data_IF_494483371943
#
_entry.id   IF_494483371943
#
_cell.length_a   1.000
_cell.length_b   1.000
_cell.length_c   1.000
_cell.angle_alpha   90.00
_cell.angle_beta   90.00
_cell.angle_gamma   90.00
#
_symmetry.space_group_name_H-M   'P 1'
#
loop_
_entity.id
_entity.type
_entity.pdbx_description
1 polymer ?
#
# COMPACT_ATOMS: atom_id res chain seq x y z
N UNK A 1 -5.91 -9.56 -14.19
CA UNK A 1 -6.12 -10.84 -13.08
C UNK A 1 -7.31 -10.32 -12.10
N UNK A 2 -8.02 -11.85 -11.68
CA UNK A 2 -8.99 -11.48 -10.67
C UNK A 2 -8.39 -11.57 -9.19
N UNK A 3 -8.82 -10.42 -8.82
CA UNK A 3 -8.10 -10.34 -7.29
C UNK A 3 -9.10 -10.84 -6.84
N UNK A 4 -7.79 -11.17 -5.41
CA UNK A 4 -9.33 -12.43 -3.78
C UNK A 4 -8.69 -11.34 -2.80
N UNK A 5 -9.86 -11.15 -1.89
CA UNK A 5 -9.61 -10.79 -0.33
C UNK A 5 -7.94 -10.92 -0.35
N UNK A 6 -7.63 -10.26 0.78
CA UNK A 6 -5.94 -10.24 1.01
C UNK A 6 -5.43 -11.21 1.78
N UNK A 7 -4.44 -12.54 1.71
CA UNK A 7 -4.11 -13.81 2.62
C UNK A 7 -2.15 -13.08 2.71
N UNK A 8 -2.46 -13.61 3.97
CA UNK A 8 -1.31 -13.47 4.04
C UNK A 8 0.13 -14.06 3.77
N UNK A 9 -0.28 -15.04 3.14
CA UNK A 9 0.34 -16.16 2.36
C UNK A 9 0.37 -15.55 0.90
N UNK A 10 -0.33 -14.75 0.58
CA UNK A 10 0.23 -13.99 -0.89
C UNK A 10 1.19 -13.08 -0.94
N UNK A 11 2.51 -13.24 -2.40
CA UNK A 11 2.81 -12.68 -2.86
C UNK A 11 3.07 -11.48 -3.23
N UNK A 12 1.48 -10.58 -2.74
CA UNK A 12 0.89 -9.31 -3.13
C UNK A 12 0.26 -8.90 -2.42
N UNK A 13 -0.23 -7.37 -1.91
CA UNK A 13 -0.99 -6.76 -1.38
C UNK A 13 -1.61 -5.43 -2.18
N UNK A 14 -2.48 -4.98 -1.60
CA UNK A 14 -3.01 -3.65 -1.77
C UNK A 14 -2.96 -2.45 -1.34
N UNK A 15 -3.22 -1.42 -1.81
CA UNK A 15 -3.45 -0.16 -1.21
C UNK A 15 -4.68 0.33 -1.58
N UNK A 16 -5.26 1.16 -0.63
CA UNK A 16 -6.55 1.31 -0.64
C UNK A 16 -6.65 2.92 -0.78
N UNK A 17 -7.35 3.62 -2.17
CA UNK A 17 -7.42 5.01 -1.66
C UNK A 17 -6.59 5.58 -2.80
N UNK A 18 -6.59 7.05 -3.29
CA UNK A 18 -6.16 7.67 -4.20
C UNK A 18 -4.84 8.42 -3.98
N UNK A 19 -4.28 8.60 -2.83
CA UNK A 19 -3.14 9.13 -1.78
C UNK A 19 -2.42 8.02 -1.77
N UNK A 20 -2.72 6.91 -0.83
CA UNK A 20 -1.67 5.46 -0.69
C UNK A 20 -1.31 5.15 -1.70
N UNK A 21 -2.28 4.44 -3.02
CA UNK A 21 -2.00 4.65 -4.46
C UNK A 21 -1.30 5.56 -5.26
N UNK A 22 -1.26 6.84 -4.61
CA UNK A 22 0.10 7.72 -5.42
C UNK A 22 1.48 7.42 -5.12
N UNK A 23 1.21 7.13 -3.43
CA UNK A 23 2.30 6.91 -2.74
C UNK A 23 3.62 6.15 -3.08
N UNK A 24 2.81 4.56 -3.58
CA UNK A 24 3.44 3.89 -4.41
C UNK A 24 3.71 3.65 -5.23
N UNK A 25 2.86 4.12 -5.97
CA UNK A 25 3.53 5.09 -7.40
C UNK A 25 4.79 6.20 -7.60
N UNK A 26 4.76 6.25 -6.60
CA UNK A 26 5.92 7.84 -6.54
C UNK A 26 7.02 6.96 -6.02
N UNK A 27 6.95 6.44 -4.73
CA UNK A 27 8.58 5.83 -3.88
C UNK A 27 8.52 4.18 -4.13
N UNK A 28 7.87 3.44 -4.54
CA UNK A 28 7.76 1.82 -5.29
C UNK A 28 7.24 1.25 -5.91
N UNK A 29 7.47 2.30 -7.04
CA UNK A 29 7.08 1.95 -8.70
C UNK A 29 7.72 0.51 -9.19
N UNK A 30 9.00 0.15 -8.81
CA UNK A 30 8.92 -1.21 -9.20
C UNK A 30 8.34 -2.33 -8.71
N UNK A 31 7.64 -1.93 -7.01
CA UNK A 31 6.89 -3.02 -7.07
C UNK A 31 5.64 -3.22 -6.75
N UNK A 32 5.06 -1.81 -7.78
CA UNK A 32 3.42 -2.45 -8.01
C UNK A 32 3.25 -2.68 -9.27
N UNK A 33 2.46 -4.05 -9.20
CA UNK A 33 1.62 -4.99 -10.43
C UNK A 33 0.76 -4.58 -11.46
N UNK A 34 0.00 -3.95 -11.09
CA UNK A 34 -1.49 -2.84 -11.57
C UNK A 34 -1.92 -1.63 -10.39
N UNK A 35 -2.74 -1.47 -11.22
CA UNK A 35 -3.86 -0.20 -10.87
C UNK A 35 -4.90 -0.60 -11.02
N UNK A 36 -5.82 -0.78 -10.02
CA UNK A 36 -7.79 -0.27 -10.51
C UNK A 36 -8.17 0.63 -10.17
N UNK A 37 -9.20 1.19 -11.26
CA UNK A 37 -9.83 2.21 -10.64
C UNK A 37 -11.33 2.04 -10.96
N UNK A 38 -11.72 3.10 -10.19
CA UNK A 38 -13.46 2.84 -10.04
C UNK A 38 -14.00 3.59 -11.24
N UNK A 39 -14.79 3.33 -11.74
CA UNK A 39 -15.27 4.11 -12.69
C UNK A 39 -15.83 5.49 -12.66
N UNK A 40 -16.46 5.70 -10.88
CA UNK A 40 -16.47 7.13 -11.03
C UNK A 40 -15.39 8.34 -10.41
N UNK A 41 -14.04 7.66 -9.95
CA UNK A 41 -13.09 8.04 -10.02
C UNK A 41 -12.66 9.27 -11.45
N UNK A 42 -13.60 9.23 -12.46
CA UNK A 42 -13.09 10.13 -13.44
C UNK A 42 -13.11 11.80 -13.49
N UNK A 43 -13.38 12.11 -12.18
CA UNK A 43 -13.28 13.57 -11.95
C UNK A 43 -12.33 13.87 -10.77
N UNK A 44 -11.33 13.07 -10.57
CA UNK A 44 -10.44 13.14 -9.32
C UNK A 44 -9.37 13.51 -9.64
N UNK A 45 -8.65 14.91 -9.31
CA UNK A 45 -7.68 15.17 -10.04
C UNK A 45 -6.32 14.25 -9.66
N UNK A 46 -6.76 13.32 -8.38
CA UNK A 46 -5.24 12.57 -8.08
C UNK A 46 -5.32 11.10 -9.03
N UNK A 47 -6.20 10.56 -9.79
CA UNK A 47 -6.73 9.71 -10.21
C UNK A 47 -6.09 9.86 -11.58
N UNK A 48 -6.24 11.40 -12.47
CA UNK A 48 -5.15 11.58 -13.53
C UNK A 48 -3.76 11.36 -13.31
N UNK A 49 -3.45 11.91 -12.52
CA UNK A 49 -1.92 11.86 -11.43
C UNK A 49 -1.47 10.11 -11.54
N UNK A 50 -2.25 9.64 -10.89
CA UNK A 50 -2.42 8.06 -10.82
C UNK A 50 -2.07 7.80 -12.38
N UNK A 51 -2.87 7.96 -13.51
CA UNK A 51 -2.81 7.65 -14.60
C UNK A 51 -1.68 7.67 -15.66
N UNK A 52 -0.89 9.10 -15.01
CA UNK A 52 0.12 9.61 -15.71
C UNK A 52 0.90 8.88 -15.53
N UNK A 53 1.42 8.48 -14.29
CA UNK A 53 2.20 7.99 -13.71
C UNK A 53 2.93 6.25 -13.65
N UNK A 54 1.12 5.78 -13.88
CA UNK A 54 1.15 4.62 -14.64
C UNK A 54 1.64 4.55 -16.19
N UNK A 55 1.26 5.05 -16.93
CA UNK A 55 1.35 5.36 -18.41
C UNK A 55 3.21 5.63 -18.55
N UNK A 56 3.93 6.51 -17.49
CA UNK A 56 5.08 6.75 -17.67
C UNK A 56 5.87 5.51 -17.40
N UNK A 57 5.67 4.48 -16.48
CA UNK A 57 6.77 3.89 -16.06
C UNK A 57 5.87 2.07 -16.55
N UNK A 58 4.69 2.18 -17.69
CA UNK A 58 4.29 0.75 -18.38
C UNK A 58 3.45 0.12 -17.44
N UNK A 59 2.69 0.57 -16.16
CA UNK A 59 1.61 -0.40 -15.28
C UNK A 59 0.85 -0.05 -15.97
N UNK A 60 0.14 -1.74 -15.68
CA UNK A 60 -1.15 -1.83 -16.48
C UNK A 60 -2.51 -1.12 -15.77
N UNK A 61 -3.72 -0.72 -16.00
CA UNK A 61 -4.53 0.19 -15.48
C UNK A 61 -5.90 -0.75 -15.83
N UNK A 62 -6.30 -1.09 -15.12
CA UNK A 62 -8.10 -1.43 -15.05
C UNK A 62 -9.37 -0.65 -14.80
N UNK A 63 -9.94 -0.15 -15.40
CA UNK A 63 -11.29 -0.05 -14.58
C UNK A 63 -12.53 -0.77 -14.47
N UNK A 64 -12.61 -1.17 -13.37
CA UNK A 64 -13.16 -2.32 -12.37
C UNK A 64 -14.55 -2.41 -11.62
N UNK A 65 -15.22 -1.84 -11.42
CA UNK A 65 -16.26 -1.61 -9.82
C UNK A 65 -16.43 -2.52 -9.33
N UNK A 66 -16.61 -4.15 -9.65
CA UNK A 66 -16.64 -5.06 -9.00
C UNK A 66 -15.80 -5.72 -8.21
N UNK A 67 -14.34 -5.22 -8.67
CA UNK A 67 -12.94 -5.66 -7.70
C UNK A 67 -13.18 -5.12 -6.52
N UNK A 68 -13.75 -3.55 -6.35
CA UNK A 68 -13.88 -2.68 -5.29
C UNK A 68 -14.17 -3.28 -3.94
N UNK A 69 -15.86 -3.77 -4.62
CA UNK A 69 -16.95 -4.26 -3.22
C UNK A 69 -15.88 -6.02 -3.01
N UNK A 70 -15.57 -6.91 -4.42
CA UNK A 70 -15.19 -7.86 -3.64
C UNK A 70 -13.58 -7.94 -2.90
N UNK A 71 -12.60 -6.89 -2.91
CA UNK A 71 -12.04 -6.44 -2.24
C UNK A 71 -12.21 -5.88 -0.52
N UNK A 72 -13.34 -5.26 -0.39
CA UNK A 72 -14.03 -4.86 1.04
C UNK A 72 -13.58 -2.99 0.44
N UNK A 73 -13.39 -2.46 -0.59
CA UNK A 73 -13.08 -1.30 -0.42
C UNK A 73 -14.40 -0.67 -0.09
N UNK A 74 -13.51 0.63 0.37
CA UNK A 74 -14.38 1.71 0.74
C UNK A 74 -15.61 2.25 -0.15
N UNK A 75 -16.32 3.01 0.04
CA UNK A 75 -17.12 3.96 -0.52
C UNK A 75 -16.08 5.07 -1.63
N UNK A 76 -15.54 5.77 -0.68
CA UNK A 76 -14.65 6.70 -1.34
C UNK A 76 -13.02 5.98 -1.56
N UNK A 77 -13.10 5.07 -2.08
CA UNK A 77 -11.65 4.55 -2.30
C UNK A 77 -12.01 4.32 -3.93
N UNK A 78 -11.49 5.75 -4.34
CA UNK A 78 -11.46 5.09 -5.72
C UNK A 78 -10.16 4.88 -7.00
N UNK A 79 -9.29 4.18 -6.42
CA UNK A 79 -7.90 3.68 -6.63
C UNK A 79 -7.55 2.74 -5.83
N UNK A 80 -6.61 1.32 -6.76
CA UNK A 80 -6.45 0.24 -5.44
C UNK A 80 -5.64 -0.24 -6.30
N UNK A 81 -3.93 0.14 -5.89
CA UNK A 81 -2.64 -0.10 -6.05
C UNK A 81 -2.70 -1.65 -5.71
N UNK A 82 -2.03 -2.37 -6.48
CA UNK A 82 -1.57 -3.86 -6.52
C UNK A 82 -0.23 -3.62 -6.50
N UNK A 83 0.73 -4.35 -5.13
CA UNK A 83 1.96 -4.75 -5.14
C UNK A 83 2.50 -5.47 -4.61
N UNK A 84 3.64 -6.01 -4.91
CA UNK A 84 4.23 -6.80 -5.01
C UNK A 84 5.34 -7.03 -3.24
N UNK A 85 4.86 -8.05 -2.46
CA UNK A 85 5.41 -7.54 -1.13
C UNK A 85 6.74 -7.71 -1.16
N UNK A 86 7.83 -7.10 -0.19
CA UNK A 86 9.12 -7.15 -0.89
C UNK A 86 10.01 -6.98 1.03
N UNK A 87 10.99 -7.62 0.50
CA UNK A 87 11.96 -7.58 1.86
C UNK A 87 12.92 -6.81 1.79
N UNK A 88 13.54 -5.86 3.11
CA UNK A 88 14.68 -5.48 2.81
C UNK A 88 15.46 -5.71 3.93
N UNK A 89 17.43 -5.32 3.97
CA UNK A 89 18.01 -5.85 5.29
C UNK A 89 17.47 -4.71 5.68
N UNK A 90 18.31 -4.29 7.11
CA UNK A 90 18.59 -3.31 7.98
C UNK A 90 19.76 -2.50 7.73
N UNK A 91 19.57 -1.61 7.71
CA UNK A 91 21.08 -0.55 7.24
C UNK A 91 21.87 -0.69 8.85
N UNK A 92 22.63 -1.50 9.34
CA UNK A 92 23.36 -1.00 10.47
C UNK A 92 24.25 -0.14 10.55
N UNK A 93 24.34 1.21 10.18
CA UNK A 93 24.48 2.12 10.30
C UNK A 93 23.36 3.46 10.36
N UNK A 94 22.30 2.71 10.25
CA UNK A 94 21.04 3.52 10.78
C UNK A 94 20.40 3.18 11.58
N UNK A 95 19.52 4.30 12.29
CA UNK A 95 18.68 3.91 13.36
C UNK A 95 17.60 3.18 13.46
N UNK A 96 17.37 2.37 13.54
CA UNK A 96 16.30 1.38 13.70
C UNK A 96 15.15 1.82 15.09
N UNK A 97 13.29 1.30 14.68
CA UNK A 97 13.07 1.08 15.47
C UNK A 97 12.15 -0.38 15.39
N UNK A 98 12.57 -1.01 16.60
CA UNK A 98 12.35 -2.18 16.99
C UNK A 98 10.92 -2.30 17.68
N UNK A 99 9.89 -3.35 17.22
CA UNK A 99 8.69 -3.59 17.92
C UNK A 99 8.23 -5.03 17.63
N UNK A 100 7.73 -4.47 19.22
CA UNK A 100 8.06 -6.40 19.80
C UNK A 100 6.52 -6.91 19.93
N UNK A 101 5.64 -7.66 19.21
CA UNK A 101 4.86 -8.44 19.24
C UNK A 101 3.27 -7.31 18.86
N UNK A 102 3.64 -6.51 17.93
CA UNK A 102 2.92 -5.49 17.72
C UNK A 102 1.78 -6.42 16.93
N UNK A 103 0.41 -6.19 17.74
CA UNK A 103 -0.95 -7.50 17.29
C UNK A 103 -1.85 -6.47 16.39
N UNK A 104 -1.72 -4.81 16.81
CA UNK A 104 -3.12 -4.02 16.06
C UNK A 104 -2.59 -3.64 14.77
N UNK A 105 -2.88 -3.69 13.89
CA UNK A 105 -2.99 -3.27 12.37
C UNK A 105 -2.74 -1.98 12.23
N UNK A 106 -3.90 -1.32 13.04
CA UNK A 106 -4.06 0.68 12.79
C UNK A 106 -3.00 0.99 13.79
N UNK A 107 -2.78 0.68 14.66
CA UNK A 107 -1.50 1.13 15.18
C UNK A 107 0.16 0.74 14.65
N UNK A 108 0.32 0.03 14.30
CA UNK A 108 1.17 -1.25 13.89
C UNK A 108 1.61 0.25 12.10
N UNK A 109 0.49 0.38 11.30
CA UNK A 109 0.63 1.57 10.39
C UNK A 109 0.31 3.09 10.50
N UNK A 110 0.06 3.58 11.64
CA UNK A 110 0.35 4.73 12.52
C UNK A 110 1.61 4.93 13.25
N UNK A 111 2.05 3.82 13.52
CA UNK A 111 3.93 3.85 14.34
C UNK A 111 4.57 3.89 12.94
N UNK A 112 4.27 3.76 11.22
CA UNK A 112 4.88 3.54 10.66
C UNK A 112 5.09 4.83 9.67
N UNK A 113 3.78 5.46 10.16
CA UNK A 113 3.79 6.40 9.36
C UNK A 113 4.36 7.53 10.16
N UNK A 114 4.44 7.54 11.36
CA UNK A 114 5.13 8.53 12.23
C UNK A 114 6.39 8.03 12.33
N UNK A 115 7.31 7.14 12.48
CA UNK A 115 8.57 6.88 11.94
C UNK A 115 8.91 7.57 10.41
N UNK A 116 8.29 7.73 9.33
CA UNK A 116 8.86 7.94 8.14
C UNK A 116 8.74 9.86 8.62
N UNK A 117 7.89 10.12 9.28
CA UNK A 117 7.49 11.66 9.37
C UNK A 117 8.78 12.39 10.59
N UNK A 118 9.42 11.38 11.03
CA UNK A 118 10.76 11.25 12.09
C UNK A 118 12.01 10.72 12.10
N UNK A 119 12.22 10.40 10.77
CA UNK A 119 13.00 10.69 9.63
C UNK A 119 13.65 9.10 10.05
N UNK A 120 12.97 8.22 10.35
CA UNK A 120 13.32 6.66 10.85
C UNK A 120 12.91 6.02 9.73
N UNK A 121 13.47 5.09 9.12
CA UNK A 121 13.68 4.34 7.80
C UNK A 121 13.57 2.94 8.07
N UNK A 122 14.04 2.52 8.95
CA UNK A 122 14.25 1.34 9.66
C UNK A 122 13.30 0.58 10.35
N UNK A 123 12.81 -0.48 10.19
CA UNK A 123 11.85 -1.24 10.99
C UNK A 123 12.10 -2.34 11.34
N UNK A 124 12.52 -3.02 12.62
CA UNK A 124 12.21 -4.21 12.50
C UNK A 124 10.72 -5.19 13.83
N UNK A 125 10.29 -6.07 12.83
CA UNK A 125 9.46 -6.57 13.92
C UNK A 125 9.41 -7.90 14.50
N UNK A 126 8.92 -7.97 15.75
CA UNK A 126 9.56 -9.26 16.07
C UNK A 126 8.08 -9.77 16.48
N UNK A 127 8.30 -11.19 15.72
CA UNK A 127 6.46 -12.00 15.42
C UNK A 127 6.29 -12.56 17.10
N UNK A 128 4.97 -13.11 17.04
CA UNK A 128 4.44 -12.51 16.30
C UNK A 128 3.86 -11.39 16.66
N UNK A 129 3.02 -11.11 14.88
CA UNK A 129 2.84 -9.22 14.52
C UNK A 129 1.56 -9.53 13.75
N UNK A 130 0.88 -8.24 13.70
CA UNK A 130 0.36 -8.09 12.61
C UNK A 130 0.77 -8.07 11.42
N UNK A 131 0.37 -8.36 10.48
CA UNK A 131 0.77 -8.17 8.86
C UNK A 131 1.67 -7.09 8.38
N UNK A 132 2.55 -6.57 7.83
CA UNK A 132 2.74 -5.46 7.81
C UNK A 132 2.19 -4.86 6.38
N UNK A 133 2.34 -6.39 5.42
CA UNK A 133 1.20 -5.52 4.25
C UNK A 133 0.07 -6.53 4.48
N UNK A 134 -0.65 -6.09 5.61
CA UNK A 134 -1.94 -6.55 5.55
C UNK A 134 -2.37 -5.21 5.01
N UNK A 135 -4.08 -4.96 3.84
CA UNK A 135 -4.22 -3.47 3.68
C UNK A 135 -4.67 -2.68 4.39
N UNK A 136 -4.95 -3.32 5.74
CA UNK A 136 -5.58 -2.13 7.41
C UNK A 136 -4.30 -0.98 7.25
N UNK A 137 -3.09 -2.12 7.35
CA UNK A 137 -1.80 -1.58 7.65
C UNK A 137 -1.50 -0.43 6.91
N UNK A 138 -1.47 -0.51 5.69
CA UNK A 138 -1.03 0.10 4.41
C UNK A 138 -1.72 1.31 4.54
N UNK A 139 -3.10 1.02 4.51
CA UNK A 139 -4.35 2.17 4.72
C UNK A 139 -4.10 3.04 5.86
N UNK A 140 -3.63 2.39 7.03
CA UNK A 140 -3.13 3.41 8.57
C UNK A 140 -2.01 3.94 8.35
N UNK A 141 -0.40 3.41 7.54
CA UNK A 141 0.22 4.07 6.95
C UNK A 141 0.67 4.83 5.83
N UNK A 142 -0.81 5.33 5.35
CA UNK A 142 -1.11 6.03 4.66
C UNK A 142 -0.09 6.28 3.49
N UNK A 143 0.39 4.84 2.74
CA UNK A 143 1.33 4.79 2.23
C UNK A 143 2.65 4.47 2.18
N UNK A 144 3.13 4.79 3.60
CA UNK A 144 4.62 4.82 3.90
C UNK A 144 4.55 3.41 4.30
N UNK A 145 5.66 2.68 2.92
CA UNK A 145 6.16 1.99 2.64
C UNK A 145 7.94 1.57 2.58
#
# INVERSE_FOLDING_TARGET
MILKRYKKNFAHSYTFGVFPTLELLTHRVQDVLGVWLHPRASQNSGVSKIEQLCQQNAIPIEIHEKNFNRLGARENDYAIGVLRKFSAPLDAAANHLVLVNPGSRGNLGTIIRAMLGFGFYDLAVIEPAADIFHPDVLRAAMGAL
#
